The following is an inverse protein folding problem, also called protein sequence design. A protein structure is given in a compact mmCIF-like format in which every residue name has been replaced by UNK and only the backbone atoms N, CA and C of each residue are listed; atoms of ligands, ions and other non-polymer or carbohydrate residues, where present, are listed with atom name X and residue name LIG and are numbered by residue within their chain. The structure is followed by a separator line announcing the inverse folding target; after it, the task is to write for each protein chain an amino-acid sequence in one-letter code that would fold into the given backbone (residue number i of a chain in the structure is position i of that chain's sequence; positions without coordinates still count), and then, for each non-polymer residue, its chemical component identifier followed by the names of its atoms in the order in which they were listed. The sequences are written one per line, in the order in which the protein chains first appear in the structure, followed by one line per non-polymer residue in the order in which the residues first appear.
data_IF_697654317826
#
_entry.id   IF_697654317826
#
_cell.length_a   1.000
_cell.length_b   1.000
_cell.length_c   1.000
_cell.angle_alpha   90.00
_cell.angle_beta   90.00
_cell.angle_gamma   90.00
#
_symmetry.space_group_name_H-M   'P 1'
#
loop_
_entity.id
_entity.type
_entity.pdbx_description
1 polymer ?
#
# COMPACT_ATOMS: atom_id res chain seq x y z
N UNK A 1 31.12 -35.94 49.18
CA UNK A 1 30.81 -34.69 49.44
C UNK A 1 30.53 -34.41 48.35
N UNK A 2 28.79 -33.52 47.66
CA UNK A 2 28.96 -32.20 46.48
C UNK A 2 29.61 -31.18 47.20
N UNK A 3 30.61 -30.65 46.30
CA UNK A 3 30.60 -29.04 46.84
C UNK A 3 29.66 -27.85 46.30
N UNK A 4 29.72 -27.51 47.77
CA UNK A 4 28.68 -26.42 47.76
C UNK A 4 28.46 -25.06 46.54
N UNK A 5 29.45 -25.06 46.16
CA UNK A 5 29.99 -23.86 45.36
C UNK A 5 29.54 -24.44 43.98
N UNK A 6 29.28 -25.43 43.22
CA UNK A 6 28.93 -25.89 41.82
C UNK A 6 27.28 -25.08 42.16
N UNK A 7 26.42 -24.83 42.89
CA UNK A 7 25.23 -24.68 42.78
C UNK A 7 25.04 -23.32 42.33
N UNK A 8 25.74 -22.68 42.58
CA UNK A 8 25.68 -20.83 42.29
C UNK A 8 26.17 -20.71 40.08
N UNK A 9 27.12 -21.47 39.48
CA UNK A 9 27.10 -21.50 38.49
C UNK A 9 26.27 -21.68 37.55
N UNK A 10 25.46 -22.84 37.82
CA UNK A 10 24.12 -23.05 36.88
C UNK A 10 22.91 -21.87 36.91
N UNK A 11 22.94 -21.02 37.97
CA UNK A 11 21.86 -19.84 37.28
C UNK A 11 22.37 -19.25 37.05
N UNK A 12 23.73 -18.47 37.17
CA UNK A 12 23.96 -17.30 36.20
C UNK A 12 23.98 -17.84 34.50
N UNK A 13 24.48 -18.91 34.42
CA UNK A 13 24.50 -19.36 33.20
C UNK A 13 22.86 -19.32 32.79
N UNK A 14 21.87 -19.95 33.58
CA UNK A 14 20.45 -20.03 33.21
C UNK A 14 20.34 -18.36 32.81
N UNK A 15 20.50 -17.77 33.74
CA UNK A 15 20.24 -15.87 33.49
C UNK A 15 20.90 -15.42 32.54
N UNK A 16 22.14 -15.69 31.92
CA UNK A 16 22.31 -15.17 30.81
C UNK A 16 21.81 -15.59 29.53
N UNK A 17 21.79 -17.01 29.14
CA UNK A 17 20.89 -17.84 28.54
C UNK A 17 19.74 -16.94 28.43
N UNK A 18 18.42 -16.81 29.24
CA UNK A 18 17.10 -16.40 29.38
C UNK A 18 17.50 -15.04 28.74
N UNK A 19 18.10 -13.91 29.17
CA UNK A 19 18.42 -12.54 29.01
C UNK A 19 18.62 -12.64 26.98
N UNK A 20 19.75 -13.31 26.94
CA UNK A 20 19.87 -13.75 25.19
C UNK A 20 19.20 -14.07 24.50
N UNK A 21 17.75 -14.85 25.24
CA UNK A 21 16.72 -15.47 24.53
C UNK A 21 15.81 -13.77 24.37
N UNK A 22 15.55 -13.13 25.44
CA UNK A 22 14.95 -12.16 25.24
C UNK A 22 15.16 -11.12 24.47
N UNK A 23 16.47 -10.90 24.17
CA UNK A 23 17.30 -9.82 23.08
C UNK A 23 16.64 -10.54 21.66
N UNK A 24 17.59 -11.88 21.38
CA UNK A 24 17.17 -12.21 20.00
C UNK A 24 15.35 -12.36 19.94
N UNK A 25 14.37 -12.27 20.53
CA UNK A 25 12.76 -12.29 20.55
C UNK A 25 12.29 -11.37 20.45
N UNK A 26 12.65 -9.74 21.39
CA UNK A 26 12.27 -8.77 21.22
C UNK A 26 12.63 -7.70 19.75
N UNK A 27 13.60 -8.49 18.80
CA UNK A 27 14.14 -7.62 17.97
C UNK A 27 13.38 -7.60 16.55
N UNK A 28 12.33 -8.58 16.98
CA UNK A 28 11.56 -9.02 15.34
C UNK A 28 9.84 -8.31 15.09
N UNK A 29 9.50 -7.28 15.87
CA UNK A 29 7.95 -6.80 15.74
C UNK A 29 8.07 -6.20 14.59
N UNK A 30 9.00 -4.98 14.10
CA UNK A 30 9.01 -3.51 12.98
C UNK A 30 8.56 -4.47 11.72
N UNK A 31 8.82 -5.63 11.31
CA UNK A 31 8.91 -6.07 10.36
C UNK A 31 7.05 -6.31 9.69
N UNK A 32 6.87 -7.53 10.58
CA UNK A 32 5.10 -7.63 10.28
C UNK A 32 4.25 -6.77 10.71
N UNK A 33 4.36 -5.49 11.08
CA UNK A 33 3.58 -4.67 11.23
C UNK A 33 3.15 -3.84 9.68
N UNK A 34 4.20 -3.54 8.98
CA UNK A 34 4.33 -3.17 7.90
C UNK A 34 3.85 -4.19 7.01
N UNK A 35 3.63 -5.32 6.59
CA UNK A 35 3.24 -6.03 5.82
C UNK A 35 1.61 -6.20 5.93
N UNK A 36 1.23 -6.06 7.32
CA UNK A 36 -0.15 -5.99 7.40
C UNK A 36 -0.88 -4.36 6.66
N UNK A 37 -0.59 -3.24 7.04
CA UNK A 37 -0.85 -2.58 6.41
C UNK A 37 -0.80 -2.49 4.63
N UNK A 38 0.45 -3.09 4.08
CA UNK A 38 0.10 -3.29 2.83
C UNK A 38 -0.54 -4.19 2.18
N UNK A 39 -0.90 -5.26 2.60
CA UNK A 39 -2.12 -5.98 2.36
C UNK A 39 -3.53 -5.33 2.46
N UNK A 40 -3.95 -5.03 3.84
CA UNK A 40 -4.63 -3.94 3.37
C UNK A 40 -5.03 -2.70 2.23
N UNK A 41 -4.03 -2.24 2.10
CA UNK A 41 -3.83 -1.42 0.57
C UNK A 41 -4.54 -1.94 -0.18
N UNK A 42 -4.00 -3.47 -0.77
CA UNK A 42 -4.68 -4.55 -2.15
C UNK A 42 -5.60 -5.10 -1.74
N UNK A 43 -6.04 -5.14 -0.57
CA UNK A 43 -7.22 -5.72 -0.27
C UNK A 43 -8.28 -4.45 -0.58
N UNK A 44 -8.04 -3.19 -0.26
CA UNK A 44 -8.87 -2.01 -1.23
C UNK A 44 -9.22 -1.54 -2.35
N UNK A 45 -7.81 -2.53 -2.73
CA UNK A 45 -7.66 -2.11 -4.62
C UNK A 45 -8.73 -3.03 -5.29
N UNK A 46 -8.51 -3.88 -4.72
CA UNK A 46 -9.31 -5.37 -4.92
C UNK A 46 -10.92 -4.85 -4.73
N UNK A 47 -11.15 -4.57 -3.61
CA UNK A 47 -12.70 -3.82 -3.43
C UNK A 47 -12.84 -2.96 -4.62
N UNK A 48 -11.95 -2.22 -4.88
CA UNK A 48 -12.30 -0.98 -5.94
C UNK A 48 -12.51 -1.37 -7.55
N UNK A 49 -11.85 -2.83 -7.34
CA UNK A 49 -11.93 -3.08 -8.80
C UNK A 49 -13.27 -4.10 -9.22
N UNK A 50 -13.57 -4.57 -7.91
CA UNK A 50 -14.62 -5.09 -7.86
C UNK A 50 -16.25 -4.25 -7.98
N UNK A 51 -15.64 -3.01 -7.97
CA UNK A 51 -16.77 -1.90 -7.88
C UNK A 51 -16.51 -1.17 -9.35
N UNK A 52 -15.61 -1.08 -10.19
CA UNK A 52 -15.66 -0.80 -11.38
C UNK A 52 -15.85 -1.70 -12.45
N UNK A 53 -15.66 -3.26 -12.27
CA UNK A 53 -16.40 -4.22 -12.67
C UNK A 53 -17.77 -4.47 -12.67
N UNK A 54 -18.78 -4.16 -11.22
CA UNK A 54 -19.96 -4.18 -11.46
C UNK A 54 -20.38 -2.80 -12.05
N UNK A 55 -20.11 -1.82 -12.43
CA UNK A 55 -20.15 -1.05 -12.81
C UNK A 55 -20.38 -0.79 -14.40
N UNK A 56 -19.13 -1.59 -14.92
CA UNK A 56 -18.79 -2.09 -16.10
C UNK A 56 -20.24 -2.86 -16.74
N UNK A 57 -20.61 -3.66 -15.90
CA UNK A 57 -21.73 -4.88 -16.22
C UNK A 57 -22.96 -4.11 -16.43
N UNK A 58 -23.31 -3.17 -15.56
CA UNK A 58 -24.69 -2.17 -15.68
C UNK A 58 -24.59 -1.14 -16.87
N UNK A 59 -23.50 -0.58 -16.81
CA UNK A 59 -23.35 0.88 -17.95
C UNK A 59 -22.48 0.19 -19.55
N UNK A 60 -21.85 -0.79 -19.19
CA UNK A 60 -20.79 -0.95 -20.68
C UNK A 60 -19.93 0.02 -20.65
N UNK A 61 -19.06 0.62 -19.74
CA UNK A 61 -18.32 1.50 -19.64
C UNK A 61 -17.74 1.69 -18.55
N UNK A 62 -16.18 1.96 -18.37
CA UNK A 62 -15.78 2.66 -17.05
C UNK A 62 -16.05 4.08 -16.47
N UNK A 63 -16.44 4.26 -15.55
CA UNK A 63 -16.71 5.77 -15.22
C UNK A 63 -15.42 6.59 -15.45
N UNK A 64 -15.50 8.55 -16.13
CA UNK A 64 -14.14 8.69 -15.92
C UNK A 64 -13.62 9.68 -14.97
N UNK A 65 -14.90 9.63 -13.58
CA UNK A 65 -14.55 9.89 -12.04
C UNK A 65 -14.95 8.77 -11.11
N UNK A 66 -14.74 9.24 -9.91
CA UNK A 66 -14.53 8.42 -8.78
C UNK A 66 -16.08 8.75 -8.25
N UNK A 67 -16.04 10.23 -8.49
CA UNK A 67 -17.39 10.78 -7.98
C UNK A 67 -18.59 10.33 -9.06
N UNK A 68 -18.12 9.97 -10.40
CA UNK A 68 -19.48 9.05 -10.96
C UNK A 68 -20.06 7.79 -10.77
N UNK A 69 -18.78 6.77 -10.32
CA UNK A 69 -18.80 5.55 -9.78
C UNK A 69 -19.59 5.75 -8.22
N UNK A 70 -19.33 6.59 -7.84
CA UNK A 70 -19.74 6.51 -5.92
C UNK A 70 -21.74 7.12 -6.16
N UNK A 71 -21.75 7.94 -7.49
CA UNK A 71 -23.04 8.37 -7.45
C UNK A 71 -23.73 7.05 -7.64
N UNK A 72 -23.19 6.39 -8.77
CA UNK A 72 -24.38 5.70 -9.05
C UNK A 72 -24.52 4.08 -8.06
N UNK A 73 -22.99 3.63 -7.50
CA UNK A 73 -22.96 2.58 -6.76
C UNK A 73 -23.35 2.57 -5.38
N UNK A 74 -23.85 4.13 -5.40
CA UNK A 74 -24.83 4.44 -3.78
C UNK A 74 -26.66 4.17 -4.48
N UNK A 75 -26.60 4.01 -5.89
CA UNK A 75 -28.11 4.17 -5.79
C UNK A 75 -28.89 3.13 -5.23
N UNK A 76 -30.20 3.16 -4.28
CA UNK A 76 -30.49 2.57 -3.64
C UNK A 76 -31.15 1.27 -4.72
N UNK A 77 -31.44 0.87 -6.00
CA UNK A 77 -31.41 -0.13 -6.47
C UNK A 77 -30.92 -1.47 -6.33
N UNK A 78 -29.33 -1.27 -6.54
CA UNK A 78 -28.36 -2.06 -6.17
C UNK A 78 -27.45 -1.24 -5.68
N UNK A 79 -26.89 -0.90 -4.36
CA UNK A 79 -26.15 -0.53 -3.48
C UNK A 79 -24.53 -1.49 -3.66
N UNK A 80 -23.89 -0.85 -4.56
CA UNK A 80 -22.53 -2.00 -4.03
C UNK A 80 -21.33 -1.08 -3.75
N UNK A 81 -21.18 -0.01 -3.32
CA UNK A 81 -20.52 0.57 -3.10
C UNK A 81 -20.30 0.04 -1.62
N UNK A 82 -18.77 0.59 -1.47
CA UNK A 82 -18.23 0.22 0.16
C UNK A 82 -17.26 1.18 0.25
N UNK A 83 -17.56 1.48 1.67
CA UNK A 83 -16.42 2.06 2.20
C UNK A 83 -15.26 1.71 2.85
N UNK A 84 -14.22 1.93 2.22
CA UNK A 84 -12.92 1.31 2.45
C UNK A 84 -11.86 2.60 3.54
N UNK A 85 -11.37 1.79 4.69
CA UNK A 85 -10.59 2.98 5.41
C UNK A 85 -8.84 2.51 4.99
N UNK A 86 -8.09 3.20 4.81
CA UNK A 86 -6.74 3.69 4.93
C UNK A 86 -5.86 3.10 5.84
N UNK A 87 -5.23 2.10 5.68
CA UNK A 87 -4.25 1.45 6.54
C UNK A 87 -3.69 2.21 7.31
N UNK A 88 -3.09 3.27 6.26
CA UNK A 88 -1.64 4.20 6.65
C UNK A 88 -2.31 5.48 7.66
N UNK A 89 -3.55 6.14 7.63
CA UNK A 89 -3.79 7.19 8.18
C UNK A 89 -5.11 6.67 8.90
N UNK A 90 -6.03 5.64 9.07
CA UNK A 90 -7.29 5.49 9.57
C UNK A 90 -8.70 6.19 9.14
N UNK A 91 -8.30 7.12 7.89
CA UNK A 91 -8.88 7.73 7.19
C UNK A 91 -10.29 7.53 6.08
N UNK A 92 -11.59 7.69 5.73
CA UNK A 92 -12.03 7.05 5.05
C UNK A 92 -12.13 7.33 3.63
N UNK A 93 -12.33 6.61 2.37
CA UNK A 93 -12.69 7.76 1.11
C UNK A 93 -11.18 8.03 0.42
N UNK A 94 -10.17 6.96 0.63
CA UNK A 94 -9.17 7.29 -0.12
C UNK A 94 -8.76 6.60 -1.59
N UNK A 95 -10.05 6.84 -2.20
CA UNK A 95 -9.93 6.25 -3.48
C UNK A 95 -9.77 7.67 -4.45
N UNK A 96 -9.04 8.08 -5.37
CA UNK A 96 -9.16 9.18 -6.13
C UNK A 96 -8.76 8.97 -7.83
N UNK A 97 -9.70 9.41 -8.77
CA UNK A 97 -9.74 9.41 -10.17
C UNK A 97 -8.66 10.33 -11.16
N UNK A 98 -7.90 9.78 -11.44
CA UNK A 98 -6.61 10.54 -12.39
C UNK A 98 -8.35 12.11 -12.63
N UNK A 99 -9.04 12.08 -13.40
CA UNK A 99 -10.12 12.86 -13.64
C UNK A 99 -10.31 13.57 -12.59
N UNK A 100 -10.58 13.61 -11.44
CA UNK A 100 -10.68 14.48 -10.20
C UNK A 100 -9.50 14.91 -9.42
N UNK A 101 -8.34 14.53 -9.46
CA UNK A 101 -7.03 15.45 -8.77
C UNK A 101 -6.34 15.86 -10.24
N UNK A 102 -6.76 17.07 -10.48
CA UNK A 102 -6.15 17.69 -11.52
C UNK A 102 -4.07 17.64 -11.81
N UNK A 103 -3.71 17.65 -10.13
CA UNK A 103 -2.56 17.88 -9.82
C UNK A 103 -1.90 16.23 -10.04
N UNK A 104 -2.77 15.55 -10.20
CA UNK A 104 -1.87 14.55 -10.07
C UNK A 104 -0.99 14.01 -11.51
N UNK A 105 -1.14 14.69 -12.63
CA UNK A 105 0.03 14.44 -13.94
C UNK A 105 1.43 14.95 -13.06
N UNK A 106 1.24 15.51 -12.09
CA UNK A 106 2.80 15.76 -11.55
C UNK A 106 3.16 14.62 -10.76
N UNK A 107 2.57 13.23 -10.71
CA UNK A 107 3.11 12.35 -10.61
C UNK A 107 3.11 11.17 -11.46
N UNK A 108 3.29 11.29 -12.09
CA UNK A 108 3.74 10.35 -13.61
C UNK A 108 5.21 10.29 -13.51
N UNK A 109 6.01 11.52 -12.88
CA UNK A 109 7.64 11.18 -12.50
C UNK A 109 7.99 9.48 -11.67
N UNK A 110 6.51 8.98 -10.72
CA UNK A 110 6.72 8.46 -9.72
C UNK A 110 7.11 6.78 -10.12
N UNK A 111 6.38 6.56 -11.77
CA UNK A 111 6.59 5.79 -12.31
C UNK A 111 7.49 5.41 -13.47
N UNK A 112 8.48 6.63 -13.62
CA UNK A 112 9.92 6.77 -13.87
C UNK A 112 10.83 6.96 -12.94
N UNK A 113 11.78 5.89 -13.02
CA UNK A 113 13.11 6.01 -12.09
C UNK A 113 13.92 6.93 -12.45
N UNK A 114 14.06 8.13 -12.16
CA UNK A 114 15.18 9.41 -12.42
C UNK A 114 16.20 8.85 -12.04
N UNK A 115 17.15 9.01 -12.87
CA UNK A 115 18.86 8.97 -12.53
C UNK A 115 19.10 10.31 -12.88
N UNK A 116 19.89 10.37 -11.74
CA UNK A 116 21.19 11.36 -11.65
C UNK A 116 22.14 10.80 -11.91
N UNK A 117 23.48 11.40 -13.28
CA UNK A 117 24.77 11.34 -13.16
C UNK A 117 25.38 12.03 -12.67
N UNK A 118 26.28 11.96 -11.84
CA UNK A 118 27.23 12.77 -10.84
C UNK A 118 28.40 12.34 -11.14
N UNK A 119 29.38 12.68 -11.57
CA UNK A 119 30.91 12.39 -12.02
C UNK A 119 30.75 10.91 -12.53
N UNK A 120 29.87 10.11 -13.46
CA UNK A 120 29.73 9.16 -14.06
C UNK A 120 29.16 8.20 -12.93
N UNK A 121 28.63 8.62 -11.99
CA UNK A 121 27.89 7.68 -11.07
C UNK A 121 26.33 7.77 -11.19
N UNK A 122 25.98 6.73 -11.74
CA UNK A 122 24.44 6.72 -11.62
C UNK A 122 23.73 6.92 -9.91
N UNK A 123 23.04 7.67 -10.02
CA UNK A 123 22.59 7.87 -8.48
C UNK A 123 20.56 7.99 -8.60
N UNK A 124 20.08 6.70 -8.03
CA UNK A 124 18.45 7.13 -8.23
C UNK A 124 18.21 7.90 -7.62
N UNK A 125 17.62 9.18 -8.02
CA UNK A 125 16.87 10.14 -7.51
C UNK A 125 15.36 9.70 -6.77
N UNK A 126 15.33 9.35 -6.05
CA UNK A 126 13.88 9.30 -4.95
C UNK A 126 13.35 10.66 -4.78
N UNK A 127 12.60 11.10 -5.54
CA UNK A 127 11.48 11.98 -5.30
C UNK A 127 10.89 11.81 -4.04
N UNK A 128 11.26 12.26 -2.80
CA UNK A 128 10.94 11.95 -1.50
C UNK A 128 9.39 13.14 -1.15
N UNK A 129 9.21 13.55 -1.94
CA UNK A 129 7.95 14.62 -1.39
C UNK A 129 6.18 13.80 -1.85
N UNK A 130 6.41 12.78 -1.41
CA UNK A 130 4.76 12.50 -1.67
C UNK A 130 4.00 13.04 -0.53
N UNK A 131 3.17 13.99 -0.54
CA UNK A 131 2.64 14.60 0.15
C UNK A 131 2.06 13.70 1.13
N UNK A 132 1.66 14.03 2.27
CA UNK A 132 0.77 12.78 3.49
C UNK A 132 -1.00 12.38 3.15
N UNK A 133 -1.10 13.06 2.12
CA UNK A 133 -2.78 12.61 1.36
C UNK A 133 -1.77 11.46 0.25
N UNK A 134 -1.25 11.11 -0.06
CA UNK A 134 -0.77 10.26 -0.91
C UNK A 134 0.01 8.55 -0.17
N UNK A 135 -0.33 8.41 0.99
CA UNK A 135 -0.19 7.57 1.72
C UNK A 135 -1.32 6.53 1.58
N UNK A 136 -1.28 5.16 1.24
CA UNK A 136 -1.93 3.95 1.15
C UNK A 136 -3.34 4.49 0.69
N UNK A 137 -3.32 5.46 -0.30
CA UNK A 137 -4.09 5.62 -1.86
C UNK A 137 -4.37 4.37 -2.39
N UNK A 138 -5.04 4.56 -3.19
CA UNK A 138 -5.77 3.85 -4.27
C UNK A 138 -6.43 4.84 -5.66
N UNK A 139 -5.37 4.67 -6.96
CA UNK A 139 -5.60 5.58 -7.66
C UNK A 139 -5.98 4.55 -8.89
N UNK A 140 -7.71 5.56 -9.42
CA UNK A 140 -7.75 5.14 -10.57
C UNK A 140 -7.73 5.55 -11.95
N UNK A 141 -7.17 5.05 -12.82
CA UNK A 141 -6.97 6.02 -14.35
C UNK A 141 -7.91 5.24 -15.17
N UNK A 142 -8.86 6.02 -15.93
CA UNK A 142 -8.95 5.29 -17.07
C UNK A 142 -8.47 5.69 -18.61
N UNK A 143 -8.51 4.57 -19.23
CA UNK A 143 -7.42 4.50 -20.05
C UNK A 143 -8.53 4.73 -21.42
N UNK A 144 -9.31 4.12 -21.57
CA UNK A 144 -10.41 4.62 -22.43
C UNK A 144 -12.37 3.95 -21.77
N UNK A 145 -13.13 3.91 -23.04
CA UNK A 145 -14.13 3.78 -22.43
C UNK A 145 -14.36 1.97 -21.82
N UNK A 146 -13.31 1.07 -21.90
CA UNK A 146 -13.31 -0.34 -22.14
C UNK A 146 -11.85 -0.69 -21.16
N UNK A 147 -10.89 0.02 -20.83
CA UNK A 147 -9.80 -0.12 -20.14
C UNK A 147 -9.13 0.81 -18.86
N UNK A 148 -8.71 0.51 -18.03
CA UNK A 148 -8.84 1.13 -16.88
C UNK A 148 -7.58 0.24 -16.26
N UNK A 149 -6.50 1.36 -15.24
CA UNK A 149 -5.79 0.82 -14.36
C UNK A 149 -5.97 1.46 -13.03
N UNK A 150 -5.25 0.22 -11.98
CA UNK A 150 -6.04 0.96 -10.77
C UNK A 150 -3.80 0.71 -9.94
N UNK A 151 -3.77 1.55 -9.39
CA UNK A 151 -2.33 1.95 -8.75
C UNK A 151 -2.72 1.87 -7.40
N UNK A 152 -1.52 1.56 -6.53
CA UNK A 152 -1.74 1.92 -5.08
C UNK A 152 -0.56 2.16 -4.54
N UNK A 153 -0.71 2.98 -3.47
CA UNK A 153 0.66 3.24 -2.40
C UNK A 153 0.96 2.94 -1.11
N UNK A 154 1.94 2.61 -0.90
CA UNK A 154 2.35 2.36 0.67
C UNK A 154 2.14 3.24 1.64
N UNK A 155 2.78 3.26 2.65
CA UNK A 155 2.78 3.77 3.71
C UNK A 155 3.56 4.75 3.74
N UNK A 156 4.74 4.95 2.91
CA UNK A 156 5.36 6.22 2.61
C UNK A 156 4.78 6.88 1.27
N UNK A 157 3.79 6.51 0.28
CA UNK A 157 3.31 7.25 -0.26
C UNK A 157 3.92 6.79 -1.80
N UNK A 158 4.83 5.87 -2.06
CA UNK A 158 5.52 5.26 -2.79
C UNK A 158 4.23 4.16 -3.39
N UNK A 159 4.38 3.88 -5.16
CA UNK A 159 3.98 3.39 -5.61
C UNK A 159 4.47 1.51 -5.18
N UNK A 160 2.73 0.72 -4.71
CA UNK A 160 3.16 -0.37 -4.40
C UNK A 160 3.90 -1.22 -5.28
N UNK A 161 5.16 -2.18 -5.42
CA UNK A 161 5.69 -2.99 -6.62
C UNK A 161 5.86 -4.29 -5.96
N UNK A 162 5.82 -5.08 -6.82
CA UNK A 162 5.59 -6.82 -6.78
C UNK A 162 6.83 -6.76 -7.99
N UNK A 163 7.47 -7.30 -7.49
CA UNK A 163 9.24 -8.26 -7.42
C UNK A 163 9.56 -7.04 -8.48
N UNK A 164 9.83 -5.56 -8.05
CA UNK A 164 10.52 -4.51 -8.79
C UNK A 164 9.94 -3.67 -9.73
N UNK A 165 8.58 -4.42 -10.12
CA UNK A 165 7.93 -3.85 -11.30
C UNK A 165 6.57 -2.83 -10.33
N UNK A 166 5.84 -1.91 -10.82
CA UNK A 166 4.80 -1.00 -9.93
C UNK A 166 3.24 -2.32 -9.93
N UNK A 167 3.03 -2.77 -8.97
CA UNK A 167 1.57 -3.27 -8.77
C UNK A 167 0.41 -2.60 -9.52
N UNK A 168 0.11 -3.05 -10.47
CA UNK A 168 -0.79 -2.62 -11.38
C UNK A 168 -1.98 -3.83 -11.42
N UNK A 169 -3.36 -3.13 -11.12
CA UNK A 169 -4.17 -3.80 -11.72
C UNK A 169 -5.13 -3.53 -13.21
N UNK A 170 -5.31 -4.10 -14.16
CA UNK A 170 -6.31 -3.47 -15.36
C UNK A 170 -7.48 -4.54 -15.35
N UNK A 171 -8.66 -4.26 -15.65
CA UNK A 171 -8.97 -5.62 -17.08
C UNK A 171 -8.00 -6.16 -17.96
N UNK A 172 -8.45 -7.46 -18.14
CA UNK A 172 -7.05 -8.12 -19.51
C UNK A 172 -8.15 -7.84 -20.84
#
# INVERSE_FOLDING_TARGET
MPNPFQFETNYQRLFWVGLFLLFITSSQPVAACDCAKISGVKANMHTVQTMLETFWVDHRYYPASVRELEFDARNSSNPYWKDFLNPSTSQSGYLKSFADDYHWTSYEPLLKEQYAEILGFRFLILNRDLSDNTKGLVVYKRINKQKYLLYATDKAGYLLRDKGKPFVLSNS
#
